data_IF_975793468107
#
_entry.id   IF_975793468107
#
_cell.length_a   1.000
_cell.length_b   1.000
_cell.length_c   1.000
_cell.angle_alpha   90.00
_cell.angle_beta   90.00
_cell.angle_gamma   90.00
#
_symmetry.space_group_name_H-M   'P 1'
#
loop_
_entity.id
_entity.type
_entity.pdbx_description
1 polymer ?
#
# COMPACT_ATOMS: atom_id res chain seq x y z
N UNK A 1 2.53 -10.66 -6.12
CA UNK A 1 2.25 -11.76 -4.57
C UNK A 1 3.79 -11.46 -3.93
N UNK A 2 5.53 -11.76 -4.45
CA UNK A 2 6.69 -11.96 -3.96
C UNK A 2 6.64 -11.50 -2.42
N UNK A 3 6.33 -10.18 -2.15
CA UNK A 3 6.39 -9.83 -0.83
C UNK A 3 5.42 -10.42 -0.20
N UNK A 4 4.04 -11.10 -0.60
CA UNK A 4 3.09 -11.64 0.72
C UNK A 4 3.86 -13.18 0.80
N UNK A 5 4.79 -13.71 -0.26
CA UNK A 5 4.86 -14.53 0.22
C UNK A 5 6.51 -14.80 1.04
N UNK A 6 6.81 -13.70 1.00
CA UNK A 6 8.49 -13.62 1.86
C UNK A 6 7.82 -13.59 3.20
N UNK A 7 6.31 -12.79 3.25
CA UNK A 7 5.94 -12.42 4.66
C UNK A 7 5.21 -13.19 5.00
N UNK A 8 4.65 -14.56 4.26
CA UNK A 8 4.04 -15.69 4.79
C UNK A 8 5.11 -16.70 5.18
N UNK A 9 6.26 -16.77 4.65
CA UNK A 9 7.23 -17.94 5.21
C UNK A 9 7.81 -17.43 6.39
N UNK A 10 8.01 -16.07 6.74
CA UNK A 10 8.64 -15.25 7.58
C UNK A 10 7.39 -15.58 8.83
N UNK A 11 6.40 -15.13 8.78
CA UNK A 11 5.21 -15.53 9.57
C UNK A 11 4.90 -16.77 9.50
N UNK A 12 5.48 -17.80 9.32
CA UNK A 12 5.28 -19.33 9.14
C UNK A 12 5.99 -19.87 10.07
N UNK A 13 7.60 -19.24 9.90
CA UNK A 13 8.63 -19.42 11.10
C UNK A 13 8.27 -19.09 12.53
N UNK A 14 8.05 -17.63 12.51
CA UNK A 14 7.96 -17.05 13.95
C UNK A 14 6.75 -18.06 14.46
N UNK A 15 5.73 -18.50 13.91
CA UNK A 15 4.76 -19.16 14.21
C UNK A 15 5.35 -20.45 15.10
N UNK A 16 6.26 -21.27 14.01
CA UNK A 16 6.50 -22.33 14.49
C UNK A 16 7.30 -22.51 16.02
N UNK A 17 8.52 -21.24 16.00
CA UNK A 17 9.37 -20.87 16.98
C UNK A 17 8.06 -20.59 18.36
N UNK A 18 7.28 -20.02 18.31
CA UNK A 18 6.45 -19.51 19.37
C UNK A 18 5.35 -20.65 19.51
N UNK A 19 5.92 -21.75 18.82
CA UNK A 19 4.62 -23.04 19.18
C UNK A 19 3.15 -22.93 18.75
N UNK A 20 3.28 -22.14 18.10
CA UNK A 20 1.77 -21.54 17.24
C UNK A 20 1.54 -22.40 15.99
N UNK A 21 -0.13 -22.66 15.01
CA UNK A 21 0.03 -23.72 14.73
C UNK A 21 0.29 -23.03 13.00
N UNK A 22 0.96 -23.38 12.03
CA UNK A 22 1.69 -22.63 10.61
C UNK A 22 0.56 -22.27 10.16
N UNK A 23 0.58 -21.01 9.16
CA UNK A 23 -0.44 -20.61 8.58
C UNK A 23 -1.08 -21.19 7.45
N UNK A 24 0.06 -22.41 6.63
CA UNK A 24 0.06 -23.41 6.21
C UNK A 24 -1.63 -24.60 6.57
N UNK A 25 -1.31 -24.39 8.08
CA UNK A 25 -2.25 -25.41 8.68
C UNK A 25 -3.95 -25.25 8.53
N UNK A 26 -4.81 -24.63 7.39
CA UNK A 26 -5.86 -23.69 7.23
C UNK A 26 -6.81 -24.46 8.37
N UNK A 27 -6.83 -23.19 9.44
CA UNK A 27 -7.38 -24.02 11.14
C UNK A 27 -7.66 -22.23 11.80
N UNK A 28 -8.66 -22.53 13.04
CA UNK A 28 -8.74 -21.22 13.60
C UNK A 28 -7.89 -20.44 14.13
N UNK A 29 -6.58 -20.51 14.48
CA UNK A 29 -5.77 -19.86 15.68
C UNK A 29 -4.42 -19.80 14.35
N UNK A 30 -4.64 -19.00 13.56
CA UNK A 30 -3.33 -18.40 12.40
C UNK A 30 -2.77 -17.13 13.14
N UNK A 31 -1.74 -16.85 13.39
CA UNK A 31 -1.07 -15.61 14.14
C UNK A 31 -0.89 -14.98 13.02
N UNK A 32 -1.46 -13.66 12.84
CA UNK A 32 -1.69 -12.56 12.34
C UNK A 32 -0.97 -11.70 12.36
N UNK A 33 0.18 -10.95 11.42
CA UNK A 33 1.64 -9.37 11.66
C UNK A 33 1.09 -8.76 12.75
N UNK A 34 -0.65 -8.43 12.80
CA UNK A 34 -0.84 -7.44 13.79
C UNK A 34 -0.56 -8.27 14.81
N UNK A 35 -0.12 -9.76 15.26
CA UNK A 35 -0.28 -9.66 16.62
C UNK A 35 1.42 -9.52 17.22
N UNK A 36 2.14 -9.83 15.88
CA UNK A 36 3.58 -9.72 15.92
C UNK A 36 4.31 -8.66 15.54
N UNK A 37 3.59 -7.80 14.62
CA UNK A 37 5.00 -6.34 14.62
C UNK A 37 3.82 -5.32 15.70
N UNK A 38 4.80 -4.25 16.13
CA UNK A 38 4.94 -3.22 16.52
C UNK A 38 3.77 -2.12 15.81
N UNK A 39 4.78 -2.28 14.53
CA UNK A 39 4.14 -1.09 13.21
C UNK A 39 4.08 -1.65 12.18
N UNK A 40 3.73 -1.37 11.66
CA UNK A 40 3.54 -1.93 10.10
C UNK A 40 3.73 -0.93 9.23
N UNK A 41 4.46 -0.68 8.28
CA UNK A 41 4.58 0.99 7.32
C UNK A 41 4.59 -0.03 6.09
N UNK A 42 3.90 1.22 5.46
CA UNK A 42 3.62 0.85 4.05
C UNK A 42 3.72 1.84 2.86
N UNK A 43 4.06 2.04 1.63
CA UNK A 43 3.89 3.04 0.99
C UNK A 43 2.97 2.04 -0.54
N UNK A 44 2.49 2.92 -1.43
CA UNK A 44 1.80 2.40 -2.86
C UNK A 44 0.84 1.03 -2.21
N UNK A 45 1.24 -0.16 -2.95
CA UNK A 45 0.38 -1.61 -2.55
C UNK A 45 1.06 -2.18 -1.75
N UNK A 46 2.10 -1.62 -1.27
CA UNK A 46 2.51 -2.55 0.73
C UNK A 46 1.39 -1.20 1.23
N UNK A 47 1.28 -0.13 1.65
CA UNK A 47 0.31 0.70 2.18
C UNK A 47 -0.97 0.35 2.24
N UNK A 48 -1.69 -0.24 1.13
CA UNK A 48 -2.91 -0.63 1.08
C UNK A 48 -2.26 -2.58 1.96
N UNK A 49 -1.47 -3.17 1.73
CA UNK A 49 -1.25 -4.30 2.27
C UNK A 49 -0.81 -4.24 3.23
N UNK A 50 -0.02 -2.72 4.15
CA UNK A 50 0.01 -2.86 5.65
C UNK A 50 -1.49 -2.21 6.42
N UNK A 51 -2.36 -1.61 5.92
CA UNK A 51 -3.86 -1.62 6.14
C UNK A 51 -4.78 -2.33 6.55
N UNK A 52 -4.63 -3.64 5.41
CA UNK A 52 -5.47 -4.92 5.51
C UNK A 52 -5.05 -5.82 6.56
N UNK A 53 -3.30 -5.73 6.52
CA UNK A 53 -2.86 -6.72 7.64
C UNK A 53 -2.88 -6.03 9.07
N UNK A 54 -2.78 -4.90 9.19
CA UNK A 54 -2.49 -4.14 10.52
C UNK A 54 -4.09 -3.55 10.76
N UNK A 55 -4.50 -3.00 10.38
CA UNK A 55 -5.70 -2.10 10.72
C UNK A 55 -7.32 -3.26 10.31
N UNK A 56 -7.16 -3.98 9.87
CA UNK A 56 -8.43 -4.62 9.34
C UNK A 56 -7.89 -6.08 9.66
N UNK A 57 -6.86 -6.16 10.56
CA UNK A 57 -6.37 -7.48 11.11
C UNK A 57 -6.33 -8.72 10.33
N UNK A 58 -5.90 -8.71 8.96
CA UNK A 58 -6.10 -9.74 8.07
C UNK A 58 -4.86 -10.76 8.36
N UNK A 59 -5.12 -11.85 7.67
CA UNK A 59 -3.59 -12.91 7.78
C UNK A 59 -3.18 -12.59 6.41
N UNK A 60 -1.78 -12.96 6.55
CA UNK A 60 -1.10 -12.94 5.15
C UNK A 60 -2.22 -13.99 4.06
N UNK A 61 -2.76 -15.14 4.22
CA UNK A 61 -3.22 -15.40 3.38
C UNK A 61 -4.55 -15.29 3.25
N UNK A 62 -5.17 -14.51 3.79
CA UNK A 62 -6.88 -13.44 3.58
C UNK A 62 -6.23 -12.09 2.42
N UNK A 63 -5.28 -11.90 3.05
CA UNK A 63 -4.68 -10.61 2.13
C UNK A 63 -4.46 -11.37 0.49
N UNK A 64 -3.69 -12.32 0.81
CA UNK A 64 -3.42 -12.80 -0.91
C UNK A 64 -4.68 -12.91 -1.87
N UNK A 65 -5.40 -13.98 -1.11
CA UNK A 65 -7.00 -13.96 -1.36
C UNK A 65 -7.85 -13.04 -1.70
N UNK A 66 -7.88 -12.26 -1.08
CA UNK A 66 -8.50 -10.65 -1.19
C UNK A 66 -7.61 -10.01 -2.59
N UNK A 67 -6.42 -10.01 -2.91
CA UNK A 67 -5.67 -9.53 -4.05
C UNK A 67 -6.07 -10.75 -5.20
N UNK A 68 -6.08 -11.65 -5.11
CA UNK A 68 -6.34 -13.10 -6.24
C UNK A 68 -7.39 -12.45 -6.79
N UNK A 69 -8.57 -12.59 -5.82
CA UNK A 69 -10.16 -12.67 -6.25
C UNK A 69 -10.23 -10.96 -6.83
N UNK A 70 -9.39 -9.80 -6.46
CA UNK A 70 -9.73 -8.77 -7.17
C UNK A 70 -8.89 -7.89 -8.46
N UNK A 71 -8.21 -8.87 -8.35
CA UNK A 71 -6.93 -8.20 -9.30
C UNK A 71 -7.43 -7.57 -11.02
N UNK A 72 -7.88 -8.62 -11.46
CA UNK A 72 -8.61 -8.73 -12.98
C UNK A 72 -9.58 -7.70 -12.98
N UNK A 73 -10.30 -7.98 -12.11
CA UNK A 73 -11.29 -6.41 -11.16
C UNK A 73 -11.15 -5.33 -11.69
N UNK A 74 -9.81 -4.90 -10.67
CA UNK A 74 -9.62 -4.06 -10.36
C UNK A 74 -8.70 -3.25 -11.87
N UNK A 75 -7.29 -3.94 -11.56
CA UNK A 75 -6.76 -3.77 -12.57
C UNK A 75 -6.82 -3.86 -14.67
N UNK A 76 -7.87 -4.91 -14.38
CA UNK A 76 -8.33 -5.27 -16.07
C UNK A 76 -8.06 -3.95 -17.16
N UNK A 77 -8.92 -3.11 -16.68
CA UNK A 77 -9.48 -1.92 -17.37
C UNK A 77 -8.17 -1.62 -17.67
N UNK A 78 -6.83 -1.49 -16.84
CA UNK A 78 -5.15 -0.49 -16.78
C UNK A 78 -4.67 -1.72 -18.09
N UNK A 79 -4.62 -2.78 -18.19
CA UNK A 79 -3.79 -3.88 -19.15
C UNK A 79 -4.51 -3.74 -20.23
N UNK A 80 -5.56 -3.36 -20.30
CA UNK A 80 -6.73 -3.37 -21.98
C UNK A 80 -6.42 -1.83 -22.48
N UNK A 81 -5.75 -0.77 -21.81
CA UNK A 81 -5.66 0.34 -21.91
C UNK A 81 -4.28 0.71 -22.72
N UNK A 82 -3.14 -0.09 -22.29
CA UNK A 82 -2.21 -0.04 -22.80
C UNK A 82 -1.72 -0.72 -23.96
N UNK A 83 -2.41 -1.49 -24.69
CA UNK A 83 -2.46 -1.59 -26.12
C UNK A 83 -3.03 -0.72 -26.76
N UNK A 84 -3.56 0.55 -26.75
CA UNK A 84 -3.66 1.77 -27.08
C UNK A 84 -3.28 3.16 -26.40
N UNK A 85 -1.77 3.01 -26.79
CA UNK A 85 -1.00 4.19 -27.14
C UNK A 85 -0.86 5.32 -25.59
N UNK A 86 0.10 5.06 -25.33
CA UNK A 86 0.81 6.29 -24.67
C UNK A 86 0.66 8.07 -25.28
N UNK A 87 -0.50 8.57 -25.14
CA UNK A 87 -0.75 9.80 -25.49
C UNK A 87 -1.99 10.73 -25.46
N UNK A 88 -2.14 11.25 -24.26
CA UNK A 88 -3.41 12.46 -23.82
C UNK A 88 -2.31 13.39 -22.60
N UNK A 89 -1.66 14.34 -23.30
CA UNK A 89 -0.87 15.44 -22.71
C UNK A 89 -1.93 16.51 -21.35
N UNK A 90 -1.58 16.71 -20.52
CA UNK A 90 -2.45 17.30 -19.25
C UNK A 90 -2.49 18.64 -19.82
N UNK A 91 -3.46 18.91 -20.82
CA UNK A 91 -4.17 20.49 -21.22
C UNK A 91 -5.78 20.39 -21.23
N UNK A 92 -6.07 21.77 -21.78
CA UNK A 92 -7.23 21.45 -22.09
C UNK A 92 -8.33 20.70 -22.37
N UNK A 93 -7.95 19.74 -23.36
CA UNK A 93 -8.45 18.64 -24.01
C UNK A 93 -8.71 17.62 -22.61
N UNK A 94 -7.69 17.34 -21.82
CA UNK A 94 -7.60 16.60 -20.78
C UNK A 94 -9.18 16.86 -19.72
N UNK A 95 -8.67 17.69 -19.66
CA UNK A 95 -9.94 19.13 -18.79
C UNK A 95 -11.14 19.00 -19.17
N UNK A 96 -11.01 19.09 -20.51
CA UNK A 96 -12.88 18.58 -21.30
C UNK A 96 -13.21 17.05 -21.57
N UNK A 97 -12.30 16.42 -21.50
CA UNK A 97 -12.71 14.75 -21.17
C UNK A 97 -13.22 14.68 -19.55
N UNK A 98 -12.34 14.80 -18.86
CA UNK A 98 -12.93 14.82 -17.75
C UNK A 98 -14.10 15.49 -17.20
N UNK A 99 -14.77 16.74 -17.72
CA UNK A 99 -15.79 17.32 -17.80
C UNK A 99 -16.91 15.89 -18.43
N UNK A 100 -16.46 15.94 -19.25
CA UNK A 100 -17.93 15.13 -19.88
C UNK A 100 -17.76 13.60 -19.34
N UNK A 101 -16.87 13.00 -19.19
CA UNK A 101 -17.09 11.37 -18.19
C UNK A 101 -17.61 12.18 -16.97
N UNK A 102 -17.35 13.33 -16.26
CA UNK A 102 -18.28 13.73 -14.70
C UNK A 102 -19.38 13.91 -14.83
N UNK A 103 -20.04 14.82 -16.29
CA UNK A 103 -21.05 14.64 -17.06
C UNK A 103 -22.01 13.43 -17.41
N UNK A 104 -21.00 12.60 -17.36
CA UNK A 104 -21.50 10.76 -17.86
C UNK A 104 -21.99 11.31 -19.63
N UNK A 105 -21.34 11.74 -20.45
CA UNK A 105 -21.52 12.32 -21.54
C UNK A 105 -20.42 11.50 -22.18
N UNK A 106 -19.29 11.36 -22.01
CA UNK A 106 -18.00 10.25 -22.20
C UNK A 106 -17.90 9.26 -20.96
N UNK A 107 -17.20 8.16 -21.79
CA UNK A 107 -17.11 6.80 -21.62
C UNK A 107 -15.72 6.69 -19.95
N UNK A 108 -15.87 6.73 -18.92
CA UNK A 108 -14.93 6.64 -18.02
C UNK A 108 -13.66 5.87 -18.36
N UNK A 109 -12.71 6.59 -18.24
CA UNK A 109 -11.28 6.22 -18.28
C UNK A 109 -11.09 4.90 -17.34
N UNK A 110 -9.99 3.77 -18.11
CA UNK A 110 -9.48 2.98 -17.17
C UNK A 110 -8.65 3.16 -16.59
N UNK A 111 -8.21 4.27 -15.93
CA UNK A 111 -7.91 5.42 -14.77
C UNK A 111 -9.14 5.27 -13.74
N UNK A 112 -10.34 5.63 -14.07
CA UNK A 112 -11.49 6.04 -13.30
C UNK A 112 -12.27 4.38 -12.78
N UNK A 113 -11.86 3.68 -13.98
CA UNK A 113 -12.68 2.72 -13.21
C UNK A 113 -11.57 2.22 -12.47
N UNK A 114 -10.54 2.01 -12.50
CA UNK A 114 -9.69 0.93 -11.68
C UNK A 114 -9.87 2.04 -10.76
N UNK A 115 -9.84 3.50 -10.23
CA UNK A 115 -10.30 3.60 -8.96
C UNK A 115 -11.44 3.74 -8.57
N UNK A 116 -12.82 3.50 -8.65
CA UNK A 116 -13.91 3.28 -8.36
C UNK A 116 -13.64 2.13 -8.20
N UNK A 117 -13.08 0.50 -8.78
CA UNK A 117 -13.31 -0.73 -8.59
C UNK A 117 -12.22 -0.53 -6.91
N UNK A 118 -11.09 -0.36 -6.87
CA UNK A 118 -10.39 -0.25 -5.78
C UNK A 118 -11.18 0.64 -4.58
N UNK A 119 -12.08 1.60 -4.77
CA UNK A 119 -12.78 1.96 -3.18
C UNK A 119 -13.89 0.70 -3.29
N UNK A 120 -14.34 0.65 -3.79
CA UNK A 120 -15.49 -0.31 -3.94
C UNK A 120 -15.09 -1.64 -3.23
N UNK A 121 -14.07 -2.40 -3.76
CA UNK A 121 -13.11 -3.32 -2.68
C UNK A 121 -12.94 -3.22 -1.54
N UNK A 122 -12.50 -1.72 -1.38
CA UNK A 122 -12.10 -1.67 0.01
C UNK A 122 -13.15 -1.76 1.08
N UNK A 123 -13.97 -0.38 0.45
CA UNK A 123 -15.36 0.06 1.25
C UNK A 123 -16.11 -1.40 1.26
N UNK A 124 -16.03 -2.24 0.36
CA UNK A 124 -16.27 -3.90 0.79
C UNK A 124 -15.86 -5.19 1.78
N UNK A 125 -14.37 -4.47 1.98
CA UNK A 125 -13.75 -5.38 2.84
C UNK A 125 -13.89 -4.62 4.41
N UNK A 126 -13.81 -3.90 4.33
CA UNK A 126 -13.50 -2.39 5.76
C UNK A 126 -15.40 -3.05 6.56
N UNK A 127 -16.77 -3.70 5.45
CA UNK A 127 -17.71 -3.87 6.28
C UNK A 127 -18.06 -4.77 6.31
N UNK A 128 -16.97 -5.85 5.91
CA UNK A 128 -17.25 -7.23 6.20
C UNK A 128 -16.65 -7.47 7.44
N UNK A 129 -15.15 -6.97 7.34
CA UNK A 129 -14.52 -6.99 8.68
C UNK A 129 -14.84 -6.20 10.09
N UNK A 130 -15.85 -5.30 9.93
CA UNK A 130 -16.69 -4.93 10.93
C UNK A 130 -15.50 -4.61 11.80
N UNK A 131 -14.62 -3.87 11.43
CA UNK A 131 -13.32 -2.87 12.50
C UNK A 131 -13.56 -1.53 12.34
N UNK A 132 -14.71 -0.86 12.30
CA UNK A 132 -14.78 0.78 12.08
C UNK A 132 -14.38 0.97 10.80
N UNK A 133 -14.48 2.22 10.55
CA UNK A 133 -14.23 2.96 9.09
C UNK A 133 -13.18 4.01 9.27
N UNK A 134 -12.76 4.56 10.36
CA UNK A 134 -11.76 5.17 10.94
C UNK A 134 -10.56 4.61 10.51
N UNK A 135 -9.42 5.09 9.74
CA UNK A 135 -8.10 4.59 10.19
C UNK A 135 -7.15 4.82 11.37
N UNK A 136 -7.57 5.48 12.04
CA UNK A 136 -7.06 5.23 13.55
C UNK A 136 -7.77 4.19 14.54
N UNK A 137 -7.52 3.67 14.94
CA UNK A 137 -7.91 2.40 15.76
C UNK A 137 -8.39 2.79 17.07
N UNK A 138 -9.25 2.38 17.45
CA UNK A 138 -10.13 3.13 18.40
C UNK A 138 -9.73 2.84 19.56
N UNK A 139 -9.30 1.42 19.92
CA UNK A 139 -8.46 0.95 21.24
C UNK A 139 -6.87 1.16 20.92
N UNK A 140 -6.53 2.26 20.27
CA UNK A 140 -4.51 2.68 20.28
C UNK A 140 -4.23 1.32 20.25
N UNK A 141 -3.60 -0.41 19.99
CA UNK A 141 -3.63 -1.15 20.54
C UNK A 141 -1.75 -0.91 20.33
N UNK A 142 -1.01 -1.52 21.11
CA UNK A 142 0.48 -1.80 21.02
C UNK A 142 1.15 -2.64 20.27
N UNK A 143 0.40 -3.57 19.82
CA UNK A 143 1.03 -3.49 18.53
C UNK A 143 0.13 -3.54 16.96
N UNK A 144 -0.02 -3.84 15.54
CA UNK A 144 0.06 -3.58 14.82
C UNK A 144 -0.45 -2.82 14.41
N UNK A 145 0.06 -1.05 14.91
CA UNK A 145 0.11 -0.16 14.73
C UNK A 145 0.60 0.20 13.02
N UNK A 146 -0.36 1.07 12.33
CA UNK A 146 0.09 0.90 10.70
C UNK A 146 0.06 2.37 10.47
N UNK A 147 1.29 2.43 9.75
CA UNK A 147 1.62 3.99 8.93
C UNK A 147 1.81 3.50 7.52
N UNK A 148 1.44 5.02 6.85
CA UNK A 148 1.46 4.53 5.38
C UNK A 148 1.64 5.95 4.41
N UNK A 149 1.92 5.70 3.77
CA UNK A 149 2.61 7.32 3.30
C UNK A 149 2.02 7.60 1.88
N UNK A 150 1.72 8.86 1.37
CA UNK A 150 0.95 9.39 0.45
C UNK A 150 1.35 11.11 0.18
N UNK A 151 1.23 11.47 -0.77
CA UNK A 151 2.11 13.20 -1.07
C UNK A 151 0.57 13.78 -0.99
N UNK A 152 0.38 15.21 -0.34
CA UNK A 152 -0.44 16.38 -0.02
C UNK A 152 0.04 16.95 -0.88
N UNK A 153 -1.04 17.06 -2.15
CA UNK A 153 -0.72 18.40 -2.97
C UNK A 153 -1.72 19.30 -3.10
N UNK A 154 -1.46 20.88 -2.92
CA UNK A 154 -2.15 21.71 -2.65
C UNK A 154 -1.51 23.08 -3.43
N UNK A 155 -2.21 24.14 -3.36
CA UNK A 155 -1.38 25.49 -4.12
C UNK A 155 -0.36 25.40 -3.68
N UNK A 156 -0.37 25.69 -2.67
CA UNK A 156 0.78 26.20 -2.49
C UNK A 156 2.15 25.08 -2.18
N UNK A 157 1.86 23.61 -2.78
CA UNK A 157 3.13 22.73 -3.38
C UNK A 157 2.80 21.40 -2.75
N UNK A 158 4.01 20.45 -2.88
CA UNK A 158 3.34 19.28 -2.44
C UNK A 158 4.44 18.39 -1.31
N UNK A 159 3.58 18.15 -0.64
CA UNK A 159 4.30 17.34 1.06
C UNK A 159 4.29 15.92 1.27
N UNK A 160 5.16 14.97 0.96
CA UNK A 160 5.08 13.92 1.60
C UNK A 160 4.47 13.82 3.33
N UNK A 161 3.78 13.41 3.30
CA UNK A 161 3.12 12.93 4.95
C UNK A 161 2.19 11.71 5.05
N UNK A 162 2.48 11.28 6.11
CA UNK A 162 2.15 9.80 6.86
C UNK A 162 0.88 9.89 7.29
N UNK A 163 0.18 8.69 7.31
CA UNK A 163 -1.21 8.65 7.51
C UNK A 163 -1.18 7.40 8.54
N UNK A 164 -2.28 7.36 9.85
CA UNK A 164 -1.14 6.78 11.10
C UNK A 164 -2.54 6.20 11.46
N UNK A 165 -2.67 4.90 12.06
CA UNK A 165 -3.73 4.26 12.49
C UNK A 165 -3.78 4.21 14.03
N UNK A 166 -2.87 5.40 14.70
CA UNK A 166 -2.79 6.01 16.19
C UNK A 166 -2.50 7.12 16.40
N UNK A 167 -3.20 7.63 17.26
CA UNK A 167 -2.71 9.03 17.81
C UNK A 167 -1.54 9.21 17.41
N UNK A 168 -1.35 10.57 16.66
CA UNK A 168 0.13 10.78 17.03
C UNK A 168 0.05 12.93 16.57
N UNK A 169 0.84 13.57 17.91
CA UNK A 169 0.23 14.93 18.12
C UNK A 169 0.70 15.93 16.57
N UNK A 170 1.59 15.01 15.77
CA UNK A 170 1.99 15.75 14.39
C UNK A 170 1.06 15.80 13.42
N UNK A 171 0.18 15.09 13.57
CA UNK A 171 -1.15 14.46 12.46
C UNK A 171 -2.36 15.63 11.98
N UNK A 172 -2.00 17.23 12.70
CA UNK A 172 -2.21 18.15 12.19
C UNK A 172 -3.94 18.33 12.31
N UNK A 173 -4.73 17.18 12.93
CA UNK A 173 -6.15 16.92 12.76
C UNK A 173 -6.54 16.17 11.91
N UNK A 174 -5.42 15.79 11.06
CA UNK A 174 -5.69 14.25 10.19
C UNK A 174 -6.30 12.99 10.36
N UNK A 175 -7.95 13.06 10.04
CA UNK A 175 -8.60 11.81 10.73
C UNK A 175 -9.06 11.06 9.00
N UNK A 176 -8.28 10.40 8.40
CA UNK A 176 -8.93 9.81 7.57
C UNK A 176 -9.78 8.79 7.90
N UNK A 177 -10.58 8.13 7.11
CA UNK A 177 -10.82 6.84 7.03
C UNK A 177 -10.07 5.72 6.08
N UNK A 178 -10.39 4.34 6.09
CA UNK A 178 -9.70 3.34 6.06
C UNK A 178 -9.47 3.45 4.18
N UNK A 179 -10.47 4.40 4.03
CA UNK A 179 -11.07 4.10 2.35
C UNK A 179 -10.40 5.14 1.48
N UNK A 180 -10.06 6.25 2.48
CA UNK A 180 -9.75 7.83 1.92
C UNK A 180 -8.02 7.16 2.08
N UNK A 181 -7.38 6.54 3.34
CA UNK A 181 -5.54 6.42 3.42
C UNK A 181 -5.47 5.24 2.27
N UNK A 182 -5.91 4.26 2.34
CA UNK A 182 -5.77 3.50 0.91
C UNK A 182 -5.98 4.00 -0.46
N UNK A 183 -6.94 4.71 -0.38
CA UNK A 183 -7.04 5.60 -2.42
C UNK A 183 -5.56 6.32 -2.09
N UNK A 184 -5.41 7.09 -1.01
CA UNK A 184 -4.56 8.14 -0.44
C UNK A 184 -3.19 7.14 -1.04
N UNK A 185 -2.33 6.22 -0.92
CA UNK A 185 -1.31 5.62 -0.85
C UNK A 185 -1.45 4.99 -2.09
N UNK A 186 -2.58 4.69 -2.84
CA UNK A 186 -2.63 3.64 -3.97
C UNK A 186 -2.65 5.23 -5.30
N UNK A 187 -3.07 5.87 -4.46
CA UNK A 187 -3.52 7.00 -6.17
C UNK A 187 -1.84 7.53 -7.02
N UNK A 188 -1.43 6.17 -7.67
CA UNK A 188 -0.07 6.54 -8.57
C UNK A 188 -0.79 7.31 -9.69
N UNK A 189 -0.19 7.84 -10.29
CA UNK A 189 -0.48 9.49 -11.47
C UNK A 189 -0.70 8.76 -12.66
N UNK A 190 -0.12 7.08 -13.05
CA UNK A 190 -0.51 6.63 -14.30
C UNK A 190 -1.44 6.01 -13.93
N UNK A 191 -2.36 5.40 -13.01
CA UNK A 191 -2.58 4.07 -12.84
C UNK A 191 -4.30 4.55 -12.25
N UNK A 192 -4.68 5.80 -11.21
CA UNK A 192 -5.25 6.07 -10.50
C UNK A 192 -5.84 7.32 -9.78
N UNK A 193 -7.03 7.61 -10.08
CA UNK A 193 -7.10 8.92 -9.91
C UNK A 193 -6.52 9.53 -8.77
N UNK A 194 -5.98 11.45 -8.50
CA UNK A 194 -5.65 11.57 -7.28
C UNK A 194 -7.21 11.30 -6.39
N UNK A 195 -6.89 10.89 -4.91
CA UNK A 195 -7.60 10.45 -3.81
C UNK A 195 -7.63 12.03 -3.32
N UNK A 196 -8.38 12.17 -2.37
CA UNK A 196 -9.30 13.28 -1.74
C UNK A 196 -9.25 12.48 0.19
N UNK A 197 -9.21 13.19 1.14
CA UNK A 197 -9.15 13.38 2.46
C UNK A 197 -9.92 14.11 2.89
N UNK A 198 -11.37 13.99 3.36
CA UNK A 198 -12.35 14.95 4.40
C UNK A 198 -11.62 15.74 5.33
N UNK A 199 -11.94 16.92 4.88
CA UNK A 199 -11.49 17.63 5.80
C UNK A 199 -10.20 18.34 5.54
N UNK A 200 -9.65 17.90 4.37
CA UNK A 200 -8.54 18.58 4.08
C UNK A 200 -8.44 19.12 2.47
N UNK A 201 -7.59 20.27 2.58
CA UNK A 201 -7.76 21.11 1.11
C UNK A 201 -6.89 20.21 -0.48
N UNK A 202 -7.12 20.04 -1.46
CA UNK A 202 -6.24 19.43 -2.39
C UNK A 202 -6.18 18.11 -2.76
N UNK A 203 -5.44 17.73 -3.44
CA UNK A 203 -6.03 16.35 -3.76
C UNK A 203 -4.31 15.28 -3.10
N UNK A 204 -4.75 14.06 -3.31
CA UNK A 204 -3.52 12.98 -2.23
C UNK A 204 -3.06 12.50 -3.66
N UNK A 205 -2.18 12.09 -3.95
CA UNK A 205 -1.29 11.11 -4.33
C UNK A 205 -0.53 9.73 -4.12
N UNK A 206 -0.67 8.95 -4.51
CA UNK A 206 0.51 7.86 -3.82
C UNK A 206 2.16 8.44 -3.91
N UNK A 207 2.88 7.82 -3.10
CA UNK A 207 4.16 8.86 -2.96
C UNK A 207 4.92 7.93 -4.77
N UNK A 208 5.93 8.79 -4.52
CA UNK A 208 6.30 8.74 -6.00
C UNK A 208 7.72 7.96 -5.60
N UNK A 209 8.35 7.29 -7.03
CA UNK A 209 9.56 6.35 -6.36
C UNK A 209 10.45 6.64 -5.75
N UNK A 210 11.00 7.61 -5.59
CA UNK A 210 11.97 8.52 -4.67
C UNK A 210 11.79 8.15 -3.10
N UNK A 211 10.71 7.83 -2.88
CA UNK A 211 9.89 7.48 -1.16
C UNK A 211 9.13 5.88 -0.91
N UNK A 212 9.57 5.17 -1.67
CA UNK A 212 9.05 3.17 -2.25
C UNK A 212 9.37 2.98 -0.65
N UNK A 213 10.57 3.22 -0.68
CA UNK A 213 10.66 2.38 0.72
C UNK A 213 10.54 3.30 2.01
N UNK A 214 9.70 3.06 2.83
CA UNK A 214 8.73 3.81 4.03
C UNK A 214 10.29 2.97 5.44
N UNK A 215 11.26 2.63 4.87
CA UNK A 215 11.80 1.97 6.20
C UNK A 215 12.46 2.95 6.61
N UNK A 216 13.44 4.47 5.99
CA UNK A 216 13.56 5.48 6.68
C UNK A 216 12.79 6.11 7.96
N UNK A 217 11.93 5.92 7.80
CA UNK A 217 10.86 6.44 8.03
C UNK A 217 10.35 5.70 9.67
N UNK A 218 10.42 4.66 9.59
CA UNK A 218 10.44 3.97 10.49
C UNK A 218 11.38 4.10 11.87
N UNK A 219 12.76 4.77 11.44
CA UNK A 219 13.77 5.44 12.16
C UNK A 219 13.30 6.67 12.85
N UNK A 220 12.66 7.42 12.02
CA UNK A 220 12.14 8.58 12.80
C UNK A 220 10.97 8.39 13.39
N UNK A 221 9.97 7.71 13.22
CA UNK A 221 8.85 7.14 14.39
C UNK A 221 9.36 6.61 15.96
N UNK A 222 10.54 6.01 15.49
CA UNK A 222 11.54 4.86 16.87
C UNK A 222 12.52 5.59 16.94
N UNK A 223 13.07 7.37 17.46
CA UNK A 223 13.90 7.61 17.74
C UNK A 223 14.75 6.49 19.01
N UNK A 224 14.60 5.57 19.60
CA UNK A 224 15.27 4.98 20.31
C UNK A 224 15.32 4.32 19.84
N UNK A 225 15.54 3.68 18.40
CA UNK A 225 16.05 2.06 17.62
C UNK A 225 17.37 1.49 17.90
N UNK A 226 17.28 0.74 18.61
CA UNK A 226 18.90 -0.01 19.26
C UNK A 226 18.60 -1.93 18.67
N UNK A 227 19.88 -2.23 19.37
CA UNK A 227 19.99 -3.35 18.77
C UNK A 227 19.06 -4.77 19.48
N UNK A 228 18.25 -4.36 20.15
CA UNK A 228 17.04 -4.98 20.92
C UNK A 228 15.95 -4.51 19.98
N UNK A 229 15.85 -4.23 18.99
CA UNK A 229 14.83 -3.70 17.58
C UNK A 229 14.89 -4.47 16.57
N UNK A 230 13.53 -5.15 16.00
CA UNK A 230 14.12 -6.15 14.29
C UNK A 230 12.97 -5.20 13.47
N UNK A 231 14.21 -4.86 12.64
CA UNK A 231 13.40 -4.19 11.40
C UNK A 231 13.26 -4.98 9.85
N UNK A 232 12.20 -5.84 9.65
CA UNK A 232 11.56 -6.24 8.29
C UNK A 232 11.54 -5.47 7.29
N UNK A 233 11.91 -4.94 6.10
CA UNK A 233 11.54 -4.46 4.84
C UNK A 233 11.62 -5.62 3.89
N UNK A 234 10.85 -5.47 3.03
CA UNK A 234 10.34 -6.06 2.31
C UNK A 234 10.18 -5.40 1.05
N UNK A 235 10.94 -5.41 -0.01
CA UNK A 235 10.88 -4.43 -1.41
C UNK A 235 10.04 -5.44 -1.91
N UNK A 236 9.37 -4.40 -3.15
CA UNK A 236 9.66 -5.30 -4.87
C UNK A 236 10.87 -4.30 -5.17
N UNK A 237 11.33 -5.11 -6.21
CA UNK A 237 13.05 -4.97 -6.38
C UNK A 237 12.79 -4.10 -7.11
N UNK A 238 13.57 -2.95 -7.09
CA UNK A 238 13.41 -1.59 -8.03
C UNK A 238 15.09 -1.90 -8.77
N UNK A 239 14.51 -1.77 -10.37
CA UNK A 239 15.69 -2.10 -11.30
C UNK A 239 16.81 -1.19 -11.16
N UNK A 240 16.97 -0.43 -10.18
CA UNK A 240 18.46 0.05 -9.59
C UNK A 240 18.77 0.36 -8.33
N UNK A 241 20.15 0.09 -7.97
CA UNK A 241 20.82 0.39 -6.71
C UNK A 241 20.03 1.67 -6.28
N UNK A 242 19.56 1.71 -4.97
CA UNK A 242 19.69 1.85 -3.58
C UNK A 242 21.19 2.27 -3.56
N UNK A 243 21.68 3.71 -3.36
CA UNK A 243 23.33 3.48 -2.60
C UNK A 243 22.89 3.02 -1.50
N UNK A 244 23.00 2.41 -0.47
CA UNK A 244 23.29 1.88 0.68
C UNK A 244 24.02 2.15 1.80
N UNK A 245 25.23 2.80 0.86
CA UNK A 245 26.44 3.54 1.87
C UNK A 245 26.11 4.36 2.94
N UNK A 246 24.97 4.48 3.13
CA UNK A 246 24.14 5.06 4.59
C UNK A 246 23.45 3.59 5.85
N UNK A 247 23.88 2.42 5.51
CA UNK A 247 23.49 1.12 5.91
C UNK A 247 24.15 0.26 6.10
N UNK A 248 25.05 0.12 7.26
CA UNK A 248 26.38 -0.31 7.47
C UNK A 248 25.48 -2.09 7.52
N UNK A 249 26.24 -2.44 6.48
CA UNK A 249 26.16 -4.27 6.75
C UNK A 249 25.38 -4.92 6.60
N UNK A 250 24.52 -5.59 5.67
CA UNK A 250 24.13 -6.53 5.60
C UNK A 250 24.41 -7.32 4.20
N UNK A 251 25.57 -8.72 4.06
CA UNK A 251 26.19 -9.02 2.64
C UNK A 251 25.02 -10.39 2.07
N UNK A 252 24.76 -9.70 0.78
CA UNK A 252 24.51 -10.95 0.13
C UNK A 252 25.25 -10.97 -1.16
N UNK A 253 25.14 -12.25 -1.75
CA UNK A 253 26.24 -12.76 -2.60
C UNK A 253 25.89 -12.32 -4.17
N UNK A 254 27.14 -12.02 -4.62
CA UNK A 254 27.07 -11.52 -6.15
C UNK A 254 26.86 -13.20 -6.67
N UNK A 255 25.28 -12.41 -7.61
CA UNK A 255 24.93 -13.85 -8.76
C UNK A 255 23.99 -12.70 -10.05
N UNK A 256 24.45 -12.20 -10.75
CA UNK A 256 23.27 -11.11 -11.59
C UNK A 256 22.27 -11.87 -12.68
N UNK A 257 21.15 -11.95 -12.21
CA UNK A 257 20.43 -12.49 -13.01
C UNK A 257 19.78 -11.37 -14.05
N UNK A 258 19.40 -11.45 -15.36
CA UNK A 258 18.71 -10.77 -16.49
C UNK A 258 17.29 -9.65 -16.55
N UNK A 259 17.41 -8.69 -17.24
CA UNK A 259 16.71 -7.76 -17.04
C UNK A 259 15.21 -7.81 -16.83
N UNK A 260 14.39 -7.58 -16.53
CA UNK A 260 12.97 -7.64 -16.29
C UNK A 260 11.94 -6.83 -17.17
N UNK A 261 10.96 -6.72 -17.88
CA UNK A 261 10.10 -5.95 -18.67
C UNK A 261 9.07 -5.30 -17.55
N UNK A 262 8.24 -4.79 -18.06
CA UNK A 262 7.09 -3.71 -17.59
C UNK A 262 5.84 -5.08 -17.59
N UNK A 263 5.92 -6.35 -17.68
CA UNK A 263 4.69 -7.42 -17.47
C UNK A 263 5.48 -7.83 -16.39
N UNK A 264 6.57 -7.80 -16.18
CA UNK A 264 7.20 -8.52 -14.71
C UNK A 264 7.20 -7.84 -13.59
N UNK A 265 6.96 -6.76 -13.74
CA UNK A 265 6.59 -5.51 -12.41
C UNK A 265 5.12 -5.81 -12.30
N UNK A 266 3.97 -5.95 -13.30
CA UNK A 266 2.94 -6.18 -13.12
C UNK A 266 2.64 -7.15 -13.03
N UNK A 267 3.22 -8.35 -13.34
CA UNK A 267 2.98 -10.32 -12.77
C UNK A 267 2.70 -10.70 -11.60
N UNK A 268 1.67 -10.94 -11.13
CA UNK A 268 1.04 -10.98 -9.77
C UNK A 268 1.25 -12.36 -9.83
N UNK A 269 1.41 -13.11 -10.99
CA UNK A 269 1.53 -14.76 -11.29
C UNK A 269 2.59 -15.25 -11.98
N UNK A 270 3.66 -15.12 -12.16
CA UNK A 270 5.01 -15.08 -12.49
C UNK A 270 5.10 -16.86 -11.66
N UNK A 271 5.24 -18.20 -11.89
CA UNK A 271 5.29 -18.79 -11.13
C UNK A 271 7.07 -19.21 -11.15
#
# INVERSE_FOLDING_TARGET
MKQLDVLESLMCTISRNMGYICPWDKGPNVLKPCQVFHLIVGSGTGGLIAILLGRLEMSVQAVKDFYNDNEEYIFGPLRKVQDVKAGLEPGLAGKAWGMGEWLGVLPKSARTLATERLEEKIAWIVKIRNKGTELVHPDDPQLGKVLVTAVHQTSGGSKTTTLRSYPCSSDEGLRPSIVEAARATMAHETFFKPARISGTPGEWIGSPSKYCNPAGLVLEEYPGFCSENVLVSVGVDLPNELDLSAVNEISFLDDQPARMSFEEVMDWNAR
#
